data_IF_075013170178
#
_entry.id   IF_075013170178
#
_cell.length_a   1.000
_cell.length_b   1.000
_cell.length_c   1.000
_cell.angle_alpha   90.00
_cell.angle_beta   90.00
_cell.angle_gamma   90.00
#
_symmetry.space_group_name_H-M   'P 1'
#
loop_
_entity.id
_entity.type
_entity.pdbx_description
1 polymer ?
#
# COMPACT_ATOMS: atom_id res chain seq x y z
N UNK A 1 22.62 -41.90 -40.78
CA UNK A 1 22.56 -40.89 -41.90
C UNK A 1 21.03 -40.30 -41.93
N UNK A 2 20.76 -39.02 -40.90
CA UNK A 2 19.77 -38.44 -41.21
C UNK A 2 19.38 -37.93 -40.30
N UNK A 3 20.36 -36.50 -40.10
CA UNK A 3 19.56 -34.77 -40.36
C UNK A 3 18.24 -34.09 -39.48
N UNK A 4 19.02 -33.52 -39.02
CA UNK A 4 18.44 -32.36 -37.88
C UNK A 4 17.15 -31.80 -38.23
N UNK A 5 16.04 -31.68 -36.92
CA UNK A 5 15.68 -29.87 -37.32
C UNK A 5 15.17 -29.67 -35.88
N UNK A 6 15.55 -29.00 -35.04
CA UNK A 6 14.88 -27.50 -34.34
C UNK A 6 13.75 -27.79 -33.16
N UNK A 7 13.95 -27.09 -32.16
CA UNK A 7 13.53 -26.32 -30.95
C UNK A 7 13.72 -26.57 -29.73
N UNK A 8 14.81 -25.75 -29.44
CA UNK A 8 14.24 -24.99 -28.45
C UNK A 8 13.56 -25.20 -27.49
N UNK A 9 14.17 -24.54 -25.70
CA UNK A 9 13.87 -24.01 -24.87
C UNK A 9 14.90 -24.24 -23.86
N UNK A 10 15.21 -22.94 -23.87
CA UNK A 10 16.22 -21.73 -23.14
C UNK A 10 16.32 -21.75 -22.03
N UNK A 11 17.37 -22.53 -21.68
CA UNK A 11 17.74 -21.33 -19.88
C UNK A 11 16.95 -20.97 -19.83
N UNK A 12 16.76 -20.83 -18.12
CA UNK A 12 16.60 -19.97 -17.05
C UNK A 12 17.12 -20.23 -15.84
N UNK A 13 18.07 -21.48 -15.52
CA UNK A 13 18.25 -21.74 -13.99
C UNK A 13 19.40 -19.78 -13.74
N UNK A 14 19.09 -19.48 -12.48
CA UNK A 14 20.07 -18.53 -11.49
C UNK A 14 20.16 -17.12 -11.61
N UNK A 15 19.62 -16.21 -10.65
CA UNK A 15 19.94 -15.31 -10.15
C UNK A 15 18.86 -15.02 -9.17
N UNK A 16 19.09 -16.09 -7.71
CA UNK A 16 19.13 -16.31 -6.41
C UNK A 16 20.03 -15.14 -5.99
N UNK A 17 19.76 -13.98 -5.55
CA UNK A 17 20.51 -13.06 -5.20
C UNK A 17 20.56 -13.11 -3.94
N UNK A 18 21.81 -13.53 -2.95
CA UNK A 18 21.76 -13.50 -1.77
C UNK A 18 21.43 -12.68 -1.00
N UNK A 19 20.10 -11.78 -0.73
CA UNK A 19 19.55 -10.91 0.28
C UNK A 19 20.60 -11.62 1.63
N UNK A 20 21.59 -11.20 1.93
CA UNK A 20 21.82 -11.39 3.42
C UNK A 20 21.47 -10.53 4.67
N UNK A 21 20.71 -11.25 5.11
CA UNK A 21 19.61 -10.97 6.52
C UNK A 21 20.71 -10.42 7.34
N UNK A 22 20.39 -8.94 7.45
CA UNK A 22 20.19 -8.61 8.91
C UNK A 22 19.41 -7.72 9.32
N UNK A 23 18.05 -8.41 10.79
CA UNK A 23 17.90 -7.71 11.39
C UNK A 23 16.28 -8.45 11.81
N UNK A 24 16.27 -9.93 11.65
CA UNK A 24 15.21 -10.42 11.58
C UNK A 24 15.44 -11.23 12.95
N UNK A 25 15.67 -10.39 14.22
CA UNK A 25 15.34 -11.20 15.62
C UNK A 25 15.52 -10.27 17.00
N UNK A 26 13.75 -9.20 16.45
CA UNK A 26 13.09 -8.83 17.31
C UNK A 26 11.70 -8.98 18.08
N UNK A 27 11.42 -9.95 17.89
CA UNK A 27 9.79 -10.34 17.74
C UNK A 27 9.87 -11.98 18.45
N UNK A 28 8.82 -12.40 19.83
CA UNK A 28 9.09 -13.55 20.26
C UNK A 28 7.23 -13.69 19.09
N UNK A 29 7.48 -14.77 18.43
CA UNK A 29 6.41 -15.42 17.77
C UNK A 29 5.78 -16.60 18.08
N UNK A 30 4.88 -16.79 18.58
CA UNK A 30 4.28 -18.22 18.62
C UNK A 30 2.95 -18.45 18.14
N UNK A 31 2.69 -19.21 17.65
CA UNK A 31 0.76 -19.81 17.57
C UNK A 31 0.32 -20.46 18.30
N UNK A 32 -0.65 -19.82 19.03
CA UNK A 32 -1.70 -20.82 20.54
C UNK A 32 -3.23 -20.83 19.76
N UNK A 33 -3.33 -21.96 20.08
CA UNK A 33 -4.83 -22.98 19.72
C UNK A 33 -6.01 -22.24 21.12
N UNK A 34 -6.71 -21.31 20.46
CA UNK A 34 -8.02 -21.07 21.38
C UNK A 34 -8.29 -21.93 22.00
N UNK A 35 -9.77 -21.80 22.90
CA UNK A 35 -10.06 -22.74 23.58
C UNK A 35 -11.48 -23.57 22.02
N UNK A 36 -11.74 -22.66 21.37
CA UNK A 36 -12.72 -22.82 20.16
C UNK A 36 -11.90 -23.94 18.99
N UNK A 37 -10.70 -24.30 19.28
CA UNK A 37 -9.80 -25.09 17.91
C UNK A 37 -8.90 -23.98 17.55
N UNK A 38 -9.39 -22.75 16.99
CA UNK A 38 -8.52 -21.64 16.49
C UNK A 38 -7.15 -21.31 17.07
N UNK A 39 -6.59 -21.06 15.99
CA UNK A 39 -5.22 -20.45 15.85
C UNK A 39 -5.11 -19.22 15.78
N UNK A 40 -4.24 -18.76 17.01
CA UNK A 40 -3.92 -17.45 17.20
C UNK A 40 -2.55 -16.90 17.45
N UNK A 41 -2.42 -15.79 16.72
CA UNK A 41 -0.81 -15.43 16.62
C UNK A 41 -0.62 -15.20 17.95
N UNK A 42 0.51 -15.05 18.45
CA UNK A 42 0.93 -14.11 19.53
C UNK A 42 2.72 -13.38 19.04
N UNK A 43 2.14 -12.19 19.59
CA UNK A 43 3.82 -11.70 19.15
C UNK A 43 3.96 -10.44 20.13
N UNK A 44 5.21 -11.01 20.75
CA UNK A 44 5.69 -10.06 21.97
C UNK A 44 4.72 -10.11 23.25
N UNK A 45 4.51 -11.38 23.59
CA UNK A 45 3.32 -11.91 24.33
C UNK A 45 1.74 -10.97 24.19
N UNK A 46 1.62 -10.61 23.39
CA UNK A 46 -0.08 -10.02 23.02
C UNK A 46 -0.54 -10.95 21.65
N UNK A 47 -1.66 -11.48 22.59
CA UNK A 47 -2.53 -11.93 21.68
C UNK A 47 -3.52 -11.28 20.04
N UNK A 48 -2.90 -11.88 19.40
CA UNK A 48 -3.93 -11.06 18.34
C UNK A 48 -5.36 -10.99 18.10
N UNK A 49 -5.87 -12.30 18.64
CA UNK A 49 -7.21 -12.18 19.28
C UNK A 49 -7.34 -12.47 20.65
N UNK A 50 -8.53 -13.34 20.41
CA UNK A 50 -9.28 -13.72 22.07
C UNK A 50 -9.21 -15.14 21.60
N UNK A 51 -8.03 -15.86 22.85
CA UNK A 51 -7.76 -17.26 23.06
C UNK A 51 -9.18 -18.11 23.75
N UNK A 52 -10.35 -17.71 23.87
CA UNK A 52 -10.77 -18.13 23.82
C UNK A 52 -12.27 -17.88 23.00
N UNK A 53 -12.21 -17.39 22.35
CA UNK A 53 -13.16 -17.40 20.80
C UNK A 53 -12.94 -16.02 19.75
N UNK A 54 -12.05 -16.55 18.83
CA UNK A 54 -11.92 -15.13 18.35
C UNK A 54 -12.59 -15.00 17.30
N UNK A 55 -13.47 -15.88 16.23
CA UNK A 55 -14.18 -15.95 15.97
C UNK A 55 -15.39 -15.01 16.23
N UNK A 56 -15.96 -15.20 17.46
CA UNK A 56 -16.91 -14.34 18.40
C UNK A 56 -16.55 -12.71 18.68
N UNK A 57 -15.36 -12.66 18.65
CA UNK A 57 -14.41 -11.39 18.82
C UNK A 57 -14.32 -10.83 17.57
N UNK A 58 -13.95 -11.56 16.47
CA UNK A 58 -14.17 -10.53 15.14
C UNK A 58 -15.96 -10.22 14.34
N UNK A 59 -16.71 -11.40 14.58
CA UNK A 59 -18.12 -10.77 14.11
C UNK A 59 -18.73 -10.00 15.18
N UNK A 60 -18.41 -9.26 16.67
CA UNK A 60 -18.78 -8.65 17.47
C UNK A 60 -17.92 -7.52 17.10
N UNK A 61 -16.77 -7.67 16.41
CA UNK A 61 -16.09 -6.21 16.63
C UNK A 61 -16.31 -5.57 14.68
N UNK A 62 -16.65 -6.64 13.83
CA UNK A 62 -17.01 -6.24 12.66
C UNK A 62 -18.71 -5.44 12.86
N UNK A 63 -19.41 -6.30 13.61
CA UNK A 63 -20.68 -5.79 14.18
C UNK A 63 -20.91 -4.14 14.64
N UNK A 64 -19.78 -3.85 15.35
CA UNK A 64 -19.51 -2.23 15.85
C UNK A 64 -19.38 -1.52 14.79
N UNK A 65 -19.10 -1.93 13.50
CA UNK A 65 -18.29 -0.95 12.95
C UNK A 65 -19.24 -1.10 11.44
N UNK A 66 -20.50 -1.59 11.69
CA UNK A 66 -21.65 -1.94 10.98
C UNK A 66 -22.69 -0.05 10.62
N UNK A 67 -22.40 0.77 10.81
CA UNK A 67 -22.93 1.76 10.47
C UNK A 67 -21.86 2.87 9.44
N UNK A 68 -19.94 1.94 9.12
CA UNK A 68 -19.50 2.26 8.16
C UNK A 68 -19.49 1.44 7.67
N UNK A 69 -19.84 0.00 7.15
CA UNK A 69 -19.70 -1.30 6.17
C UNK A 69 -20.75 -0.56 5.55
N UNK A 70 -22.18 -0.06 6.00
CA UNK A 70 -23.36 0.10 5.44
C UNK A 70 -23.28 1.64 4.30
N UNK A 71 -22.07 2.17 4.88
CA UNK A 71 -22.31 3.61 3.74
C UNK A 71 -20.82 3.54 2.95
N UNK A 72 -20.14 2.54 3.22
CA UNK A 72 -18.55 2.60 2.47
C UNK A 72 -18.54 1.06 2.09
N UNK A 73 -18.26 0.81 0.25
CA UNK A 73 -17.95 -0.14 0.03
C UNK A 73 -16.42 -0.78 -0.11
N UNK A 74 -15.42 0.32 0.33
CA UNK A 74 -13.84 0.12 0.24
C UNK A 74 -13.83 0.39 1.78
N UNK A 75 -13.47 -0.48 1.71
CA UNK A 75 -12.62 -0.68 3.43
C UNK A 75 -11.39 -1.09 3.62
N UNK A 76 -10.20 -0.49 4.56
CA UNK A 76 -9.37 -0.13 4.86
C UNK A 76 -9.06 -1.00 6.34
N UNK A 77 -8.18 -1.81 6.20
CA UNK A 77 -7.98 -2.31 7.65
C UNK A 77 -6.77 -2.72 8.09
N UNK A 78 -6.16 -2.05 9.26
CA UNK A 78 -4.79 -1.94 10.02
C UNK A 78 -4.77 -3.15 10.60
N UNK A 79 -3.92 -4.11 10.07
CA UNK A 79 -4.03 -5.56 10.86
C UNK A 79 -4.65 -6.56 10.38
N UNK A 80 -3.97 -7.36 9.73
CA UNK A 80 -4.11 -9.12 9.54
C UNK A 80 -4.54 -9.38 10.79
N UNK A 81 -3.78 -9.72 12.07
CA UNK A 81 -4.26 -10.59 13.31
C UNK A 81 -3.93 -11.88 12.51
N UNK A 82 -5.32 -12.65 12.10
CA UNK A 82 -5.53 -14.17 11.89
C UNK A 82 -6.72 -13.89 10.81
N UNK A 83 -6.69 -13.03 10.32
CA UNK A 83 -7.90 -12.76 8.94
C UNK A 83 -9.61 -13.34 9.59
N UNK A 84 -9.74 -13.29 10.51
CA UNK A 84 -11.20 -13.57 11.42
C UNK A 84 -12.14 -12.01 11.31
N UNK A 85 -11.56 -11.43 11.38
CA UNK A 85 -12.08 -9.70 10.72
C UNK A 85 -12.22 -9.36 10.18
N UNK A 86 -11.27 -9.91 8.91
CA UNK A 86 -11.33 -9.44 7.46
C UNK A 86 -12.86 -10.39 7.34
N UNK A 87 -12.23 -11.86 7.01
CA UNK A 87 -13.73 -12.27 6.78
C UNK A 87 -14.60 -12.06 7.43
N UNK A 88 -15.25 -11.22 8.62
CA UNK A 88 -16.54 -10.90 9.01
C UNK A 88 -17.06 -9.21 8.15
N UNK A 89 -15.57 -8.83 7.69
CA UNK A 89 -15.83 -7.76 6.94
C UNK A 89 -16.49 -8.22 5.87
N UNK A 90 -15.51 -8.85 5.15
CA UNK A 90 -16.17 -9.80 3.58
C UNK A 90 -17.97 -10.15 3.41
N UNK A 91 -18.35 -10.53 4.79
CA UNK A 91 -19.83 -11.57 4.99
C UNK A 91 -20.22 -9.61 4.53
N UNK A 92 -20.27 -9.18 5.57
CA UNK A 92 -21.14 -7.81 6.11
C UNK A 92 -21.01 -7.19 4.70
N UNK A 93 -20.03 -7.08 4.17
CA UNK A 93 -19.79 -5.93 2.82
C UNK A 93 -20.38 -6.54 1.62
N UNK A 94 -20.71 -8.12 1.18
CA UNK A 94 -20.99 -8.96 0.14
C UNK A 94 -22.59 -9.15 0.53
N UNK A 95 -23.26 -8.82 2.22
CA UNK A 95 -24.68 -8.41 2.52
C UNK A 95 -25.23 -7.75 1.73
N UNK A 96 -24.51 -6.25 2.19
CA UNK A 96 -24.19 -4.97 1.42
C UNK A 96 -24.32 -4.36 -0.16
N UNK A 97 -23.16 -4.91 -0.46
CA UNK A 97 -22.96 -4.44 -1.63
C UNK A 97 -22.50 -5.71 -2.73
N UNK A 98 -22.63 -6.78 -2.76
CA UNK A 98 -22.81 -7.96 -3.39
C UNK A 98 -21.11 -8.28 -3.51
N UNK A 99 -21.09 -7.75 -5.19
CA UNK A 99 -19.91 -8.00 -5.35
C UNK A 99 -18.99 -6.60 -5.61
N UNK A 100 -19.82 -5.35 -5.53
CA UNK A 100 -18.93 -4.27 -5.43
C UNK A 100 -18.61 -3.99 -4.29
N UNK A 101 -17.46 -4.04 -3.98
CA UNK A 101 -16.68 -3.60 -2.55
C UNK A 101 -15.25 -4.01 -2.80
N UNK A 102 -14.29 -3.50 -1.90
CA UNK A 102 -13.61 -3.82 -1.77
C UNK A 102 -12.62 -3.62 -0.36
N UNK A 103 -11.56 -4.66 -0.03
CA UNK A 103 -10.77 -4.50 1.34
C UNK A 103 -9.32 -4.37 0.70
N UNK A 104 -8.17 -3.55 1.47
CA UNK A 104 -7.22 -3.73 1.53
C UNK A 104 -6.58 -3.84 3.18
N UNK A 105 -5.76 -5.05 3.20
CA UNK A 105 -5.32 -5.30 4.55
C UNK A 105 -4.04 -4.83 4.33
N UNK A 106 -3.60 -3.88 5.48
CA UNK A 106 -2.12 -3.85 5.73
C UNK A 106 -1.50 -4.14 7.10
N UNK A 107 -0.70 -5.23 7.45
CA UNK A 107 -0.16 -6.21 7.97
C UNK A 107 1.47 -5.83 8.23
N UNK A 108 1.97 -5.31 9.38
CA UNK A 108 3.39 -4.98 9.35
C UNK A 108 4.02 -6.42 9.48
N UNK A 109 3.89 -7.00 9.83
CA UNK A 109 4.52 -8.68 10.47
C UNK A 109 4.17 -9.40 9.14
N UNK A 110 5.46 -9.26 8.53
CA UNK A 110 5.34 -11.03 7.27
C UNK A 110 5.20 -12.11 7.90
N UNK A 111 5.69 -12.65 9.14
CA UNK A 111 5.17 -13.55 9.87
C UNK A 111 3.88 -14.39 9.93
N UNK A 112 3.35 -13.01 10.43
CA UNK A 112 1.84 -13.27 10.87
C UNK A 112 1.11 -13.76 9.41
N UNK A 113 1.18 -13.23 8.08
CA UNK A 113 1.53 -13.27 6.88
C UNK A 113 0.88 -14.55 6.74
N UNK A 114 2.59 -14.88 6.30
CA UNK A 114 2.68 -16.67 6.09
C UNK A 114 2.36 -17.19 6.68
N UNK A 115 1.90 -17.23 8.19
CA UNK A 115 0.90 -18.24 8.92
C UNK A 115 -0.64 -17.76 8.77
N UNK A 116 -0.92 -16.83 8.37
CA UNK A 116 -2.37 -16.98 7.56
C UNK A 116 -2.59 -17.26 6.16
N UNK A 117 -1.84 -17.74 5.39
CA UNK A 117 -1.56 -18.17 4.12
C UNK A 117 -1.77 -19.75 4.73
N UNK A 118 -0.67 -20.27 5.41
CA UNK A 118 -0.96 -21.69 5.81
C UNK A 118 -2.07 -22.30 6.53
N UNK A 119 -3.12 -21.18 7.05
CA UNK A 119 -3.91 -21.97 8.17
C UNK A 119 -4.95 -21.03 8.38
N UNK A 120 -5.17 -20.01 7.27
CA UNK A 120 -6.80 -19.10 7.46
C UNK A 120 -6.88 -18.43 6.54
N UNK A 121 -6.02 -19.09 5.40
CA UNK A 121 -6.14 -17.96 3.87
C UNK A 121 -7.55 -18.06 3.83
N UNK A 122 -7.69 -16.66 3.20
CA UNK A 122 -9.55 -16.76 2.40
C UNK A 122 -9.33 -15.89 1.38
N UNK A 123 -9.88 -16.61 0.38
CA UNK A 123 -10.08 -16.51 -1.12
C UNK A 123 -11.15 -15.65 -1.35
N UNK A 124 -10.59 -14.30 -1.57
CA UNK A 124 -11.59 -13.45 -2.04
C UNK A 124 -11.16 -12.42 -2.57
N UNK A 125 -11.17 -12.30 -4.26
CA UNK A 125 -11.04 -11.63 -5.47
C UNK A 125 -10.89 -10.27 -5.28
N UNK A 126 -11.88 -9.08 -3.94
CA UNK A 126 -12.26 -8.28 -3.42
C UNK A 126 -11.07 -8.11 -2.57
N UNK A 127 -10.37 -9.04 -2.03
CA UNK A 127 -8.97 -8.77 -0.64
C UNK A 127 -7.92 -9.03 -1.10
N UNK A 128 -7.18 -7.41 -1.34
CA UNK A 128 -6.02 -6.84 -1.11
C UNK A 128 -4.94 -7.54 0.15
N UNK A 129 -4.01 -8.11 0.28
CA UNK A 129 -3.29 -7.75 1.74
C UNK A 129 -1.88 -7.39 1.37
N UNK A 130 -1.24 -6.01 1.79
CA UNK A 130 0.06 -5.63 2.01
C UNK A 130 0.36 -6.23 3.40
N UNK A 131 1.65 -7.20 3.41
CA UNK A 131 2.30 -7.58 4.15
C UNK A 131 3.98 -7.30 4.37
N UNK A 132 4.54 -6.82 5.02
CA UNK A 132 5.88 -6.80 5.67
C UNK A 132 6.49 -5.87 4.61
N UNK A 133 5.72 -4.51 4.45
CA UNK A 133 6.28 -3.56 3.56
C UNK A 133 6.98 -2.41 4.32
N UNK A 134 7.84 -1.69 4.11
CA UNK A 134 8.26 -0.51 4.74
C UNK A 134 6.81 0.67 4.60
N UNK A 135 6.53 1.49 4.87
CA UNK A 135 5.31 2.74 4.39
C UNK A 135 5.94 3.25 3.06
N UNK A 136 7.02 3.77 2.77
CA UNK A 136 7.95 3.85 1.67
C UNK A 136 7.47 3.36 0.12
N UNK A 137 7.20 1.96 0.75
CA UNK A 137 6.87 1.31 -0.30
C UNK A 137 5.77 0.81 -0.87
N UNK A 138 4.94 1.17 0.54
CA UNK A 138 3.74 1.38 0.28
C UNK A 138 2.77 2.25 -0.51
N UNK A 139 3.40 3.63 -0.21
CA UNK A 139 2.93 5.17 -1.16
C UNK A 139 3.85 5.11 -2.58
N UNK A 140 4.60 3.72 -3.09
CA UNK A 140 5.08 3.74 -4.08
C UNK A 140 4.22 2.62 -5.26
N UNK A 141 3.35 2.18 -4.40
CA UNK A 141 2.42 1.33 -5.33
C UNK A 141 1.49 1.91 -5.84
N UNK A 142 1.01 2.26 -6.93
CA UNK A 142 0.15 2.88 -7.46
C UNK A 142 -1.29 2.40 -7.13
N UNK A 143 -1.98 1.40 -6.90
CA UNK A 143 -2.91 0.80 -6.88
C UNK A 143 -3.37 1.37 -5.46
N UNK A 144 -2.37 0.74 -4.39
CA UNK A 144 -2.93 1.65 -3.42
C UNK A 144 -3.29 2.93 -3.13
N UNK A 145 -2.34 3.42 -3.76
CA UNK A 145 -2.58 5.47 -3.84
C UNK A 145 -4.08 5.51 -4.67
N UNK A 146 -4.53 4.86 -5.36
CA UNK A 146 -5.42 5.15 -6.49
C UNK A 146 -6.52 5.13 -5.12
N UNK A 147 -6.34 3.69 -4.83
CA UNK A 147 -7.29 3.14 -3.43
C UNK A 147 -7.44 3.85 -2.47
N UNK A 148 -6.49 4.61 -2.08
CA UNK A 148 -6.34 5.44 -0.65
C UNK A 148 -6.98 7.06 -1.33
N UNK A 149 -7.20 7.33 -2.38
CA UNK A 149 -7.42 8.72 -3.33
C UNK A 149 -9.34 8.34 -2.96
N UNK A 150 -10.04 7.04 -2.95
CA UNK A 150 -11.00 6.93 -2.79
C UNK A 150 -11.96 7.13 -1.43
N UNK A 151 -10.82 7.62 -0.94
CA UNK A 151 -11.09 7.53 0.78
C UNK A 151 -12.11 6.40 1.62
N UNK A 152 -11.37 5.42 1.92
CA UNK A 152 -12.05 4.30 2.31
C UNK A 152 -11.99 4.23 3.35
N UNK A 153 -13.16 3.59 3.81
CA UNK A 153 -13.60 3.38 5.47
C UNK A 153 -12.27 2.85 6.44
N UNK A 154 -11.97 2.96 7.30
CA UNK A 154 -10.85 3.06 7.87
C UNK A 154 -11.27 1.64 9.16
N UNK A 155 -10.52 0.68 9.32
CA UNK A 155 -11.11 -0.30 10.44
C UNK A 155 -9.63 -0.62 11.15
N UNK A 156 -9.52 -0.17 12.30
CA UNK A 156 -8.16 -0.57 13.00
C UNK A 156 -8.43 -1.68 13.94
N UNK A 157 -7.84 -2.62 13.75
CA UNK A 157 -7.95 -3.64 14.64
C UNK A 157 -7.34 -3.65 15.43
N UNK A 158 -7.58 -3.97 16.57
CA UNK A 158 -7.34 -2.67 18.36
C UNK A 158 -5.47 -3.96 18.84
N UNK A 159 -6.09 -5.33 18.24
CA UNK A 159 -4.66 -5.46 19.22
C UNK A 159 -3.50 -5.49 18.15
N UNK A 160 -3.67 -5.87 16.58
CA UNK A 160 -2.89 -5.48 15.79
C UNK A 160 -2.41 -3.88 15.90
N UNK A 161 -2.97 -2.85 15.81
CA UNK A 161 -2.84 -1.09 16.10
C UNK A 161 -1.94 -1.05 16.75
N UNK A 162 -2.67 -1.72 18.42
CA UNK A 162 -1.69 -1.43 19.98
C UNK A 162 -0.08 -1.93 19.58
N UNK A 163 0.01 -3.40 18.69
CA UNK A 163 1.19 -3.85 18.92
C UNK A 163 2.13 -2.53 18.08
N UNK A 164 1.89 -2.49 16.85
CA UNK A 164 2.49 -1.89 15.75
C UNK A 164 1.90 0.17 15.49
N UNK A 165 1.66 0.79 16.81
CA UNK A 165 0.77 1.58 16.79
C UNK A 165 1.88 2.99 15.75
N UNK A 166 3.05 3.06 16.00
CA UNK A 166 3.92 3.77 15.26
C UNK A 166 3.87 3.69 13.77
N UNK A 167 3.60 2.23 13.38
CA UNK A 167 4.11 1.84 11.87
C UNK A 167 2.51 2.65 11.21
N UNK A 168 1.57 2.04 12.15
CA UNK A 168 0.32 2.62 11.67
C UNK A 168 -0.30 4.54 11.81
N UNK A 169 0.20 5.01 12.46
CA UNK A 169 0.40 6.38 13.28
C UNK A 169 1.06 6.97 11.83
N UNK A 170 2.34 6.60 11.33
CA UNK A 170 3.66 7.16 10.33
C UNK A 170 2.59 6.92 8.69
N UNK A 171 2.26 5.62 8.69
CA UNK A 171 1.44 5.24 7.47
C UNK A 171 -0.02 6.09 7.20
N UNK A 172 -0.56 6.50 8.32
CA UNK A 172 -2.00 7.61 8.31
C UNK A 172 -1.47 9.19 8.02
N UNK A 173 -0.34 9.26 8.36
CA UNK A 173 0.39 10.50 8.44
C UNK A 173 1.32 10.95 7.60
N UNK A 174 1.77 9.70 7.07
CA UNK A 174 2.64 10.08 5.66
C UNK A 174 2.10 11.08 4.60
N UNK A 175 3.47 12.08 4.53
CA UNK A 175 3.39 13.30 3.55
C UNK A 175 4.25 12.53 1.95
N UNK A 176 3.46 12.57 1.03
CA UNK A 176 4.31 13.06 -0.35
C UNK A 176 5.64 14.48 0.09
N UNK A 177 6.69 13.78 -0.21
CA UNK A 177 7.37 14.31 -0.54
C UNK A 177 7.26 15.87 -1.38
N UNK A 178 8.18 16.83 -1.06
CA UNK A 178 7.49 18.37 -1.69
C UNK A 178 8.83 18.43 -2.71
N UNK A 179 9.69 18.17 -2.43
CA UNK A 179 10.75 18.74 -3.67
C UNK A 179 11.07 18.08 -4.57
N UNK A 180 11.85 18.34 -5.80
CA UNK A 180 11.87 17.67 -6.89
C UNK A 180 12.60 16.42 -6.39
N UNK A 181 14.01 16.72 -6.27
CA UNK A 181 14.83 15.64 -5.93
C UNK A 181 14.46 14.09 -5.55
N UNK A 182 13.42 14.50 -4.88
CA UNK A 182 12.57 13.20 -4.02
C UNK A 182 11.31 12.05 -5.09
N UNK A 183 11.48 13.52 -6.07
CA UNK A 183 10.43 12.93 -7.13
C UNK A 183 10.96 11.43 -7.99
N UNK A 184 12.15 11.44 -8.20
CA UNK A 184 13.19 10.53 -9.01
C UNK A 184 12.71 9.02 -8.85
N UNK A 185 12.49 8.44 -7.46
CA UNK A 185 12.05 7.07 -7.19
C UNK A 185 10.74 6.98 -7.81
N UNK A 186 9.82 8.08 -7.68
CA UNK A 186 8.42 7.79 -8.41
C UNK A 186 7.73 7.85 -9.61
N UNK A 187 9.03 8.34 -10.81
CA UNK A 187 8.66 8.67 -12.23
C UNK A 187 9.42 7.16 -12.81
N UNK A 188 8.61 6.82 -13.47
CA UNK A 188 9.04 5.36 -14.61
C UNK A 188 9.39 6.24 -15.81
N UNK A 189 9.27 6.84 -16.58
CA UNK A 189 8.84 7.55 -17.48
C UNK A 189 10.62 8.35 -17.92
N UNK A 190 11.78 7.47 -18.11
CA UNK A 190 13.01 7.90 -18.12
C UNK A 190 13.11 9.50 -18.81
N UNK A 191 12.53 9.73 -20.11
CA UNK A 191 12.45 11.16 -20.47
C UNK A 191 11.90 12.24 -19.34
N UNK A 192 10.92 12.11 -18.90
CA UNK A 192 10.06 13.24 -17.39
C UNK A 192 11.64 13.02 -16.46
N UNK A 193 11.89 11.75 -16.12
CA UNK A 193 13.44 11.88 -15.18
C UNK A 193 14.28 12.28 -15.60
N UNK A 194 14.73 12.72 -16.81
CA UNK A 194 15.60 13.50 -17.62
C UNK A 194 15.14 15.06 -17.08
N UNK A 195 14.20 15.55 -17.49
CA UNK A 195 13.90 16.92 -17.77
C UNK A 195 14.03 16.76 -16.41
N UNK A 196 13.18 16.30 -15.48
CA UNK A 196 12.51 17.08 -13.80
C UNK A 196 14.08 16.67 -13.33
N UNK A 197 14.67 16.03 -13.32
CA UNK A 197 16.45 16.42 -12.66
C UNK A 197 17.31 18.02 -13.37
N UNK A 198 16.92 18.39 -14.55
CA UNK A 198 17.07 19.30 -14.13
C UNK A 198 16.49 20.99 -14.16
N UNK A 199 15.67 20.65 -13.49
CA UNK A 199 14.96 21.32 -11.85
C UNK A 199 15.73 22.01 -11.09
N UNK A 200 15.78 22.80 -10.13
CA UNK A 200 15.96 22.98 -8.99
C UNK A 200 15.49 22.19 -7.94
N UNK A 201 16.61 21.23 -7.31
CA UNK A 201 16.02 19.89 -6.78
C UNK A 201 15.88 19.92 -5.14
N UNK A 202 15.79 21.36 -4.67
CA UNK A 202 15.79 21.34 -3.52
C UNK A 202 14.53 22.92 -3.47
N UNK A 203 13.67 22.75 -4.16
CA UNK A 203 12.57 23.50 -4.75
C UNK A 203 11.16 22.50 -5.00
N UNK A 204 9.78 23.13 -4.43
CA UNK A 204 8.68 22.34 -4.68
C UNK A 204 8.50 22.32 -6.24
N UNK A 205 7.62 21.17 -6.86
CA UNK A 205 8.27 21.09 -8.35
C UNK A 205 7.21 22.23 -9.15
N UNK A 206 6.65 23.23 -8.49
CA UNK A 206 5.82 24.61 -9.33
C UNK A 206 6.82 25.19 -9.35
N UNK A 207 7.64 25.93 -7.70
CA UNK A 207 8.37 27.00 -8.18
C UNK A 207 9.47 26.27 -8.79
N UNK A 208 10.51 25.14 -8.86
CA UNK A 208 11.25 25.22 -9.12
C UNK A 208 10.87 25.18 -11.22
N UNK A 209 9.93 24.61 -11.55
CA UNK A 209 8.96 24.85 -12.84
C UNK A 209 9.04 25.98 -13.60
N UNK A 210 8.70 27.07 -12.22
CA UNK A 210 8.38 28.13 -12.76
C UNK A 210 9.75 29.23 -12.69
N UNK A 211 10.52 29.06 -11.97
CA UNK A 211 12.56 29.38 -11.63
C UNK A 211 13.30 29.39 -13.08
N UNK A 212 12.51 27.84 -13.90
CA UNK A 212 13.06 27.64 -14.86
C UNK A 212 12.51 28.52 -15.67
N UNK A 213 11.27 28.47 -16.30
CA UNK A 213 10.51 29.54 -16.93
C UNK A 213 10.79 30.87 -17.12
N UNK A 214 11.52 31.65 -16.00
CA UNK A 214 11.84 32.73 -16.24
C UNK A 214 13.11 33.35 -17.30
N UNK A 215 13.27 34.69 -17.29
CA UNK A 215 13.82 34.69 -18.72
C UNK A 215 15.42 34.41 -18.69
N UNK A 216 15.23 33.67 -19.82
CA UNK A 216 16.60 33.26 -20.24
C UNK A 216 17.57 34.05 -21.81
N UNK A 217 18.37 34.42 -21.67
CA UNK A 217 18.85 34.71 -22.75
C UNK A 217 19.17 33.97 -24.06
N UNK A 218 19.29 32.47 -23.67
CA UNK A 218 18.91 30.89 -24.42
C UNK A 218 18.17 31.09 -24.91
N UNK A 219 18.24 30.38 -26.45
CA UNK A 219 17.28 29.49 -27.39
C UNK A 219 16.16 28.50 -26.44
N UNK A 220 15.37 28.68 -26.24
CA UNK A 220 14.07 27.47 -25.82
C UNK A 220 14.52 26.04 -26.91
N UNK A 221 14.35 25.05 -25.70
CA UNK A 221 14.57 23.55 -25.91
C UNK A 221 13.34 23.32 -26.27
N UNK A 222 13.35 21.61 -26.14
CA UNK A 222 12.13 20.91 -25.86
C UNK A 222 11.82 20.89 -25.05
N UNK A 223 12.39 20.94 -24.04
CA UNK A 223 12.10 20.78 -22.56
C UNK A 223 11.45 22.18 -21.87
N UNK A 224 11.81 23.33 -22.50
CA UNK A 224 10.94 24.23 -22.47
C UNK A 224 9.78 24.31 -22.58
N UNK A 225 9.98 23.73 -23.72
CA UNK A 225 8.66 23.45 -23.96
C UNK A 225 7.12 22.85 -23.84
N UNK A 226 7.94 21.60 -23.16
CA UNK A 226 7.05 20.33 -22.59
C UNK A 226 6.98 21.00 -21.09
N UNK A 227 7.69 22.35 -20.21
CA UNK A 227 7.27 23.01 -18.62
C UNK A 227 6.13 24.01 -19.14
N UNK A 228 6.62 24.68 -19.91
CA UNK A 228 5.37 25.57 -20.72
C UNK A 228 3.97 24.80 -20.62
N UNK A 229 3.58 23.68 -21.51
CA UNK A 229 2.32 23.20 -21.70
C UNK A 229 2.10 22.52 -20.24
N UNK A 230 2.73 22.15 -19.79
CA UNK A 230 2.33 21.12 -17.99
C UNK A 230 1.99 22.96 -17.32
N UNK A 231 2.91 24.04 -17.04
CA UNK A 231 2.43 24.85 -15.98
C UNK A 231 1.13 25.31 -16.41
N UNK A 232 0.41 25.91 -18.11
CA UNK A 232 -0.95 26.25 -18.36
C UNK A 232 -1.73 24.97 -18.27
N UNK A 233 -1.29 23.62 -18.26
CA UNK A 233 -2.39 22.49 -17.65
C UNK A 233 -2.52 23.02 -16.47
N UNK A 234 -1.75 22.88 -15.79
CA UNK A 234 -1.78 22.93 -13.91
C UNK A 234 -2.71 24.29 -13.84
N UNK A 235 -2.36 25.64 -14.25
CA UNK A 235 -3.36 27.11 -13.98
C UNK A 235 -4.65 26.57 -14.13
N UNK A 236 -4.73 25.70 -15.66
CA UNK A 236 -6.16 25.77 -16.24
C UNK A 236 -6.93 24.55 -15.11
N UNK A 237 -5.92 23.41 -14.48
CA UNK A 237 -6.83 23.06 -13.46
C UNK A 237 -6.99 23.68 -11.88
N UNK A 238 -5.62 24.45 -11.47
CA UNK A 238 -5.94 25.25 -9.99
C UNK A 238 -6.87 25.82 -10.14
N UNK A 239 -7.33 27.20 -11.20
CA UNK A 239 -8.12 27.69 -11.48
C UNK A 239 -9.72 27.56 -11.44
N UNK A 240 -10.31 25.94 -11.85
CA UNK A 240 -11.42 25.64 -12.01
C UNK A 240 -11.53 24.92 -10.15
N UNK A 241 -10.63 24.78 -8.77
CA UNK A 241 -10.48 24.40 -8.04
C UNK A 241 -10.92 25.80 -6.82
N UNK A 242 -10.94 26.58 -7.68
CA UNK A 242 -11.11 27.88 -6.77
C UNK A 242 -9.87 28.19 -5.52
N UNK A 243 -8.26 27.64 -5.73
CA UNK A 243 -7.34 27.62 -4.63
C UNK A 243 -6.44 29.34 -5.58
N UNK A 244 -7.41 30.35 -6.38
CA UNK A 244 -6.66 31.20 -6.48
C UNK A 244 -7.10 32.59 -4.97
N UNK A 245 -5.89 32.26 -4.27
CA UNK A 245 -5.68 33.18 -3.13
C UNK A 245 -4.35 32.81 -2.91
#
# INVERSE_FOLDING_TARGET
MSTNSENENSNYLTNVQDFSMDSTSLYKYEIKIAKTNHKVPVVNDVHLHSIYNPTKEAATFIAKNKKLTNVKNEILILGLGFGYHVGEAIIALKEKWGTDYKIVVIEPNEKVYMDYLEHAELSDVNLKIYAGYKIQDLYKDRFLVDYLLTKPGIIAHPASFNLYENYYKNLLSYQAPKDVGSFDQYIESAILRDNIRRLNQDSDLLTAINEQMYPKEEELDNTDHFFMAFNEMVKGSISIEGRDK
#
